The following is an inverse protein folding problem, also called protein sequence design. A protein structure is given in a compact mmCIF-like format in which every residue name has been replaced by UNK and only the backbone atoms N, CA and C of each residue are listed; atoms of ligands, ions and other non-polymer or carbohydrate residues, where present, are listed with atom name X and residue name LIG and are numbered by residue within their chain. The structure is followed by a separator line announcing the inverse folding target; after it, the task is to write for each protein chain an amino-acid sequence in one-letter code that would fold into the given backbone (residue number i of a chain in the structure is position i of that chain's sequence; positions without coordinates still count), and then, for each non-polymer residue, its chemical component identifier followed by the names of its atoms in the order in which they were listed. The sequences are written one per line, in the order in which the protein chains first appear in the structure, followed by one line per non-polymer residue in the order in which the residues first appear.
data_IF_437680948467
#
_entry.id   IF_437680948467
#
_cell.length_a   1.000
_cell.length_b   1.000
_cell.length_c   1.000
_cell.angle_alpha   90.00
_cell.angle_beta   90.00
_cell.angle_gamma   90.00
#
_symmetry.space_group_name_H-M   'P 1'
#
loop_
_entity.id
_entity.type
_entity.pdbx_description
1 polymer ?
#
# COMPACT_ATOMS: atom_id res chain seq x y z
N UNK A 1 -7.07 12.66 7.71
CA UNK A 1 -7.62 12.92 6.46
C UNK A 1 -7.01 11.40 5.40
N UNK A 2 -8.24 11.14 4.84
CA UNK A 2 -8.09 9.31 4.26
C UNK A 2 -6.95 9.74 3.22
N UNK A 3 -5.58 9.01 3.88
CA UNK A 3 -4.78 8.42 3.29
C UNK A 3 -5.04 7.06 2.52
N UNK A 4 -4.42 6.65 1.13
CA UNK A 4 -4.88 5.66 0.32
C UNK A 4 -3.17 5.14 0.20
N UNK A 5 -2.74 3.72 -0.08
CA UNK A 5 -1.46 3.41 -0.62
C UNK A 5 -1.98 2.49 -1.57
N UNK A 6 -1.19 2.88 -2.98
CA UNK A 6 -1.82 2.28 -4.26
C UNK A 6 -0.63 1.21 -4.60
N UNK A 7 -0.78 0.52 -5.19
CA UNK A 7 0.42 -0.82 -5.19
C UNK A 7 -0.23 -0.50 -7.33
N UNK A 8 1.08 -0.79 -7.60
CA UNK A 8 1.54 -1.00 -9.05
C UNK A 8 2.02 -2.50 -9.03
N UNK A 9 1.23 -3.60 -9.71
CA UNK A 9 1.76 -4.42 -9.96
C UNK A 9 2.77 -4.75 -10.76
N UNK A 10 2.97 -4.37 -11.94
CA UNK A 10 4.12 -4.49 -12.52
C UNK A 10 5.17 -4.21 -12.06
N UNK A 11 5.57 -2.86 -11.27
CA UNK A 11 6.70 -3.21 -10.49
C UNK A 11 6.72 -3.90 -9.45
N UNK A 12 6.16 -4.86 -8.70
CA UNK A 12 6.36 -5.36 -7.32
C UNK A 12 7.24 -6.63 -7.91
N UNK A 13 8.13 -6.88 -7.34
CA UNK A 13 9.24 -8.01 -7.53
C UNK A 13 8.63 -8.83 -6.67
N UNK A 14 8.37 -8.86 -5.23
CA UNK A 14 7.66 -9.83 -4.11
C UNK A 14 8.71 -9.97 -3.19
N UNK A 15 9.48 -8.44 -2.89
CA UNK A 15 10.02 -8.99 -1.72
C UNK A 15 9.84 -8.79 -0.43
N UNK A 16 8.52 -8.57 -0.29
CA UNK A 16 8.12 -8.54 0.99
C UNK A 16 8.38 -7.33 1.93
N UNK A 17 9.25 -6.22 1.33
CA UNK A 17 9.79 -5.27 2.03
C UNK A 17 8.79 -4.53 2.80
N UNK A 18 7.65 -3.87 2.36
CA UNK A 18 6.83 -3.22 2.95
C UNK A 18 6.15 -3.74 3.73
N UNK A 19 5.79 -5.20 3.93
CA UNK A 19 5.23 -5.97 4.59
C UNK A 19 5.76 -5.76 6.11
N UNK A 20 7.01 -6.20 5.57
CA UNK A 20 8.41 -5.94 6.57
C UNK A 20 8.22 -4.75 7.71
N UNK A 21 8.43 -3.76 7.11
CA UNK A 21 8.20 -2.35 7.26
C UNK A 21 7.19 -1.31 8.35
N UNK A 22 5.97 -2.14 7.31
CA UNK A 22 4.32 -2.09 8.38
C UNK A 22 4.81 -2.86 9.39
N UNK A 23 5.02 -4.14 9.59
CA UNK A 23 5.30 -4.79 10.96
C UNK A 23 5.78 -4.16 12.22
N UNK A 24 7.40 -3.92 11.54
CA UNK A 24 8.44 -2.52 12.23
C UNK A 24 7.83 -1.81 12.80
N UNK A 25 6.80 -1.18 12.27
CA UNK A 25 6.14 0.45 12.54
C UNK A 25 4.72 0.59 13.58
N UNK A 26 4.22 -0.66 13.25
CA UNK A 26 2.93 -1.11 13.93
C UNK A 26 2.74 -2.15 14.72
N UNK A 27 3.29 -2.86 14.66
CA UNK A 27 2.89 -3.98 15.19
C UNK A 27 3.87 -4.30 16.77
N UNK A 28 4.51 -3.28 17.07
CA UNK A 28 4.62 -3.02 19.33
C UNK A 28 5.63 -4.48 19.34
N UNK A 29 6.46 -4.92 18.49
CA UNK A 29 6.95 -5.85 18.65
C UNK A 29 6.62 -7.57 19.04
N UNK A 30 5.73 -7.63 18.49
CA UNK A 30 4.51 -8.54 18.18
C UNK A 30 4.79 -9.47 16.36
N UNK A 31 5.90 -9.88 16.79
CA UNK A 31 6.90 -10.67 15.58
C UNK A 31 5.82 -11.66 15.40
N UNK A 32 4.92 -12.13 14.21
CA UNK A 32 4.64 -13.48 14.01
C UNK A 32 5.52 -14.27 14.37
N UNK A 33 5.60 -15.48 15.38
CA UNK A 33 6.71 -16.64 14.96
C UNK A 33 6.54 -17.27 13.79
N UNK A 34 5.74 -17.22 12.98
CA UNK A 34 5.72 -18.27 11.73
C UNK A 34 5.00 -17.27 10.27
N UNK A 35 5.74 -18.13 9.05
CA UNK A 35 5.18 -17.56 8.46
C UNK A 35 3.90 -17.67 7.84
N UNK A 36 3.73 -18.48 8.18
CA UNK A 36 1.82 -18.66 8.09
C UNK A 36 1.31 -17.19 9.31
N UNK A 37 1.65 -16.90 10.33
CA UNK A 37 0.87 -15.89 11.53
C UNK A 37 1.04 -14.70 10.28
N UNK A 38 2.05 -14.13 9.63
CA UNK A 38 2.43 -13.34 8.87
C UNK A 38 0.90 -12.95 7.70
N UNK A 39 0.35 -11.66 8.35
CA UNK A 39 -0.67 -11.30 7.65
C UNK A 39 -0.61 -9.86 6.85
N UNK A 40 0.14 -10.23 5.49
CA UNK A 40 0.04 -8.50 5.24
C UNK A 40 -0.61 -7.83 4.48
N UNK A 41 -1.24 -6.55 5.46
CA UNK A 41 -2.48 -5.45 4.43
C UNK A 41 -2.11 -5.06 3.49
N UNK A 42 -1.07 -5.54 2.74
CA UNK A 42 -0.75 -4.06 1.44
C UNK A 42 -0.59 -5.61 -0.14
N UNK A 43 -1.39 -6.44 0.55
CA UNK A 43 -1.64 -7.28 -1.17
C UNK A 43 -2.45 -6.46 -2.00
N UNK A 44 -1.38 -6.10 -3.36
CA UNK A 44 -1.92 -6.31 -4.61
C UNK A 44 -3.38 -5.44 -4.43
N UNK A 45 -3.72 -4.11 -3.95
CA UNK A 45 -5.19 -3.21 -3.78
C UNK A 45 -4.78 -1.99 -3.51
N UNK A 46 -5.39 -1.05 -3.74
CA UNK A 46 -5.64 -0.01 -3.10
C UNK A 46 -6.35 0.16 -1.53
N UNK A 47 -5.15 0.43 -0.93
CA UNK A 47 -5.39 0.66 0.87
C UNK A 47 -6.05 1.71 1.25
N UNK A 48 -7.29 1.85 2.10
CA UNK A 48 -6.89 2.67 3.08
C UNK A 48 -6.06 2.37 4.39
N UNK A 49 -4.80 3.50 4.48
CA UNK A 49 -4.15 3.15 5.20
C UNK A 49 -4.13 4.52 6.23
N UNK A 50 -4.19 3.99 7.50
CA UNK A 50 -4.30 5.38 8.39
C UNK A 50 -3.04 5.02 9.95
N UNK A 51 -2.91 4.19 9.26
CA UNK A 51 -1.68 3.85 10.61
C UNK A 51 -0.49 5.08 10.87
N UNK A 52 0.25 5.17 9.50
CA UNK A 52 1.59 5.89 9.75
C UNK A 52 0.96 7.53 9.89
N UNK A 53 -0.49 7.92 10.23
CA UNK A 53 -0.47 9.20 10.07
C UNK A 53 0.50 10.30 10.91
N UNK A 54 0.72 9.76 12.12
CA UNK A 54 1.60 10.28 13.24
C UNK A 54 3.12 10.45 12.66
N UNK A 55 3.79 9.86 11.56
CA UNK A 55 4.86 9.68 10.84
C UNK A 55 5.09 10.28 10.17
N UNK A 56 6.55 11.60 10.27
CA UNK A 56 6.69 12.64 9.58
C UNK A 56 7.32 11.99 8.11
N UNK A 57 8.21 11.06 8.14
CA UNK A 57 8.52 10.31 6.63
C UNK A 57 7.09 9.74 5.82
N UNK A 58 5.98 10.04 6.64
CA UNK A 58 5.03 8.90 6.14
C UNK A 58 5.05 7.57 6.15
N UNK A 59 4.06 6.86 5.36
CA UNK A 59 3.92 5.58 4.92
C UNK A 59 5.43 4.65 4.92
N UNK A 60 5.72 3.99 6.05
CA UNK A 60 6.69 2.92 6.11
C UNK A 60 6.81 1.65 5.41
N UNK A 61 5.53 1.47 4.64
CA UNK A 61 5.68 0.60 3.65
C UNK A 61 6.17 1.45 2.49
N UNK A 62 5.89 2.55 1.98
CA UNK A 62 6.39 3.45 0.90
C UNK A 62 7.47 3.58 0.70
N UNK A 63 8.17 3.83 2.06
CA UNK A 63 9.96 4.20 2.08
C UNK A 63 10.07 3.14 1.82
N UNK A 64 10.01 1.80 2.27
CA UNK A 64 10.74 0.62 2.01
C UNK A 64 10.50 0.08 0.24
N UNK A 65 10.02 0.23 -0.42
CA UNK A 65 9.50 -0.35 -1.62
C UNK A 65 10.54 0.01 -2.16
N UNK A 66 11.47 -1.03 -2.87
CA UNK A 66 12.67 -0.53 -3.34
C UNK A 66 12.42 0.00 -5.07
N UNK A 67 11.49 -1.00 -5.36
CA UNK A 67 10.95 -0.49 -6.62
C UNK A 67 10.03 0.82 -7.03
N UNK A 68 10.11 1.16 -5.82
CA UNK A 68 8.64 2.38 -6.28
C UNK A 68 7.13 1.66 -6.22
N UNK A 69 7.01 0.13 -6.08
CA UNK A 69 5.54 -0.07 -6.35
C UNK A 69 4.63 0.26 -5.81
N UNK A 70 4.89 1.45 -4.49
CA UNK A 70 4.08 1.63 -3.86
C UNK A 70 3.66 3.36 -3.84
N UNK A 71 2.56 3.75 -3.66
CA UNK A 71 2.24 5.59 -3.79
C UNK A 71 1.18 5.61 -2.56
N UNK A 72 1.41 6.54 -2.15
CA UNK A 72 0.72 7.22 -1.20
C UNK A 72 -0.09 8.36 -1.64
N UNK A 73 -1.69 8.08 -1.95
CA UNK A 73 -2.23 8.73 -2.65
C UNK A 73 -3.57 9.57 -1.49
N UNK A 74 -3.91 10.62 -2.09
CA UNK A 74 -4.75 11.72 -2.04
C UNK A 74 -6.42 11.34 -2.49
N UNK A 75 -7.52 11.44 -1.84
CA UNK A 75 -8.71 11.26 -2.54
C UNK A 75 -8.50 11.95 -4.00
N UNK A 76 -8.05 12.85 -4.43
CA UNK A 76 -8.10 12.85 -5.62
C UNK A 76 -7.49 12.48 -6.30
N UNK A 77 -5.80 11.55 -5.61
CA UNK A 77 -5.66 10.88 -6.75
C UNK A 77 -5.97 9.85 -7.30
N UNK A 78 -6.08 8.92 -5.88
CA UNK A 78 -7.66 8.08 -5.78
C UNK A 78 -8.35 8.30 -7.03
N UNK A 79 -9.26 9.23 -6.89
CA UNK A 79 -10.51 9.34 -8.41
C UNK A 79 -9.75 9.03 -9.29
N UNK A 80 -8.67 10.00 -9.65
CA UNK A 80 -8.12 9.86 -11.39
C UNK A 80 -7.53 8.40 -11.33
N UNK A 81 -6.85 7.94 -10.33
CA UNK A 81 -6.53 6.13 -10.54
C UNK A 81 -7.57 5.57 -11.26
N UNK A 82 -8.64 5.62 -10.09
CA UNK A 82 -9.81 4.18 -10.18
C UNK A 82 -10.26 4.82 -11.98
N UNK A 83 -10.65 6.24 -12.29
CA UNK A 83 -10.74 6.80 -13.44
C UNK A 83 -10.36 5.57 -14.73
N UNK A 84 -9.18 6.13 -14.45
CA UNK A 84 -7.83 5.43 -15.54
C UNK A 84 -8.00 4.03 -16.04
N UNK A 85 -8.45 3.27 -14.94
CA UNK A 85 -8.28 1.92 -14.90
C UNK A 85 -9.87 1.62 -15.75
N UNK A 86 -10.98 2.53 -14.58
CA UNK A 86 -12.13 1.67 -15.80
C UNK A 86 -12.06 1.79 -17.44
N UNK A 87 -11.39 3.54 -17.98
CA UNK A 87 -11.06 3.71 -19.39
C UNK A 87 -10.08 2.45 -19.72
N UNK A 88 -9.06 2.17 -19.12
CA UNK A 88 -8.33 1.09 -19.57
C UNK A 88 -8.92 -0.12 -19.64
N UNK A 89 -9.70 -0.85 -18.82
CA UNK A 89 -10.27 -1.58 -18.91
C UNK A 89 -11.23 -1.85 -19.97
N UNK A 90 -11.79 -1.02 -20.56
CA UNK A 90 -13.01 -0.75 -21.45
C UNK A 90 -13.87 -1.12 -21.21
N UNK A 91 -14.65 -0.60 -20.06
CA UNK A 91 -15.61 -1.40 -18.83
C UNK A 91 -16.35 0.30 -18.66
N UNK A 92 -17.69 0.34 -19.40
CA UNK A 92 -18.18 2.00 -19.41
C UNK A 92 -18.80 1.66 -17.87
N UNK A 93 -18.51 2.80 -16.85
CA UNK A 93 -19.36 3.06 -15.81
C UNK A 93 -20.41 3.71 -16.07
N UNK A 94 -21.59 2.71 -16.65
CA UNK A 94 -22.75 3.46 -16.50
C UNK A 94 -23.62 3.09 -15.57
#
# INVERSE_FOLDING_TARGET
MNKFIAAEAAECIGCHACEIACAVAHNQENWPLSHSDFRPRTRQQIVKCDLCEQREEGPACVESCPTQALQLLTERELRRVRQQRIVASGENPL
#
